data_IF_312080025532
#
_entry.id   IF_312080025532
#
_cell.length_a   1.000
_cell.length_b   1.000
_cell.length_c   1.000
_cell.angle_alpha   90.00
_cell.angle_beta   90.00
_cell.angle_gamma   90.00
#
_symmetry.space_group_name_H-M   'P 1'
#
loop_
_entity.id
_entity.type
_entity.pdbx_description
1 polymer ?
#
# COMPACT_ATOMS: atom_id res chain seq x y z
N UNK A 1 56.75 23.70 13.72
CA UNK A 1 57.36 24.10 12.70
C UNK A 1 57.09 23.40 11.20
N UNK A 2 55.88 24.03 10.63
CA UNK A 2 55.34 23.41 9.08
C UNK A 2 56.45 22.92 8.31
N UNK A 3 56.26 21.92 7.28
CA UNK A 3 56.81 21.77 5.68
C UNK A 3 55.79 21.01 4.92
N UNK A 4 55.82 20.77 4.04
CA UNK A 4 54.23 20.84 3.22
C UNK A 4 54.00 19.49 2.43
N UNK A 5 52.78 19.29 1.87
CA UNK A 5 52.87 19.06 0.62
C UNK A 5 51.55 18.48 0.35
N UNK A 6 50.98 19.10 -1.18
CA UNK A 6 49.89 18.72 -1.37
C UNK A 6 50.03 19.72 -2.53
N UNK A 7 49.99 20.03 -3.64
CA UNK A 7 49.61 20.15 -4.66
C UNK A 7 48.36 21.02 -5.11
N UNK A 8 48.27 22.33 -6.05
CA UNK A 8 47.62 23.08 -6.65
C UNK A 8 47.50 22.28 -7.82
N UNK A 9 46.67 22.72 -8.31
CA UNK A 9 46.16 22.96 -9.96
C UNK A 9 44.70 21.64 -10.40
N UNK A 10 43.71 21.95 -10.24
CA UNK A 10 43.12 22.60 -11.55
C UNK A 10 41.77 23.12 -11.23
N UNK A 11 41.12 24.32 -11.12
CA UNK A 11 40.13 25.26 -11.64
C UNK A 11 39.88 24.95 -12.79
N UNK A 12 38.95 24.25 -12.76
CA UNK A 12 38.01 24.65 -13.96
C UNK A 12 36.62 24.20 -14.13
N UNK A 13 35.58 25.04 -14.08
CA UNK A 13 34.05 25.03 -13.92
C UNK A 13 33.95 24.31 -14.77
N UNK A 14 32.47 23.28 -14.48
CA UNK A 14 31.02 23.22 -15.12
C UNK A 14 29.75 23.79 -14.50
N UNK A 15 29.52 24.79 -14.03
CA UNK A 15 27.97 24.23 -13.41
C UNK A 15 26.88 23.71 -14.30
N UNK A 16 26.64 23.00 -14.53
CA UNK A 16 25.74 21.78 -14.81
C UNK A 16 24.55 22.34 -15.01
N UNK A 17 23.79 23.22 -16.06
CA UNK A 17 22.51 23.31 -16.10
C UNK A 17 21.22 22.60 -15.77
N UNK A 18 21.08 23.40 -14.46
CA UNK A 18 19.44 22.93 -14.52
C UNK A 18 18.68 23.23 -15.02
N UNK A 19 18.62 22.77 -16.24
CA UNK A 19 17.72 22.07 -17.76
C UNK A 19 16.93 21.37 -16.81
N UNK A 20 15.71 21.42 -16.08
CA UNK A 20 14.72 20.50 -15.97
C UNK A 20 13.61 19.93 -16.72
N UNK A 21 14.55 18.17 -16.13
CA UNK A 21 13.73 17.30 -16.69
C UNK A 21 13.38 16.86 -14.69
N UNK A 22 12.07 16.84 -14.06
CA UNK A 22 12.01 16.12 -12.99
C UNK A 22 12.28 14.67 -13.18
N UNK A 23 13.39 14.23 -13.53
CA UNK A 23 14.01 12.47 -13.40
C UNK A 23 13.95 12.24 -12.22
N UNK A 24 12.48 11.61 -11.98
CA UNK A 24 11.87 10.92 -10.47
C UNK A 24 12.56 9.54 -11.05
N UNK A 25 14.18 9.84 -10.52
CA UNK A 25 14.98 8.45 -10.94
C UNK A 25 14.03 7.23 -10.06
N UNK A 26 13.86 6.04 -11.06
CA UNK A 26 13.39 4.97 -10.25
C UNK A 26 13.40 4.68 -8.90
N UNK A 27 12.88 4.54 -7.94
CA UNK A 27 13.50 4.63 -6.23
C UNK A 27 14.11 2.36 -6.24
N UNK A 28 15.25 2.69 -5.96
CA UNK A 28 15.73 1.53 -6.17
C UNK A 28 14.60 0.20 -5.47
N UNK A 29 14.56 -1.07 -5.57
CA UNK A 29 13.67 -2.03 -5.34
C UNK A 29 13.90 -2.52 -3.67
N UNK A 30 15.50 -2.13 -3.54
CA UNK A 30 15.43 -2.09 -2.07
C UNK A 30 15.06 -0.95 -1.13
N UNK A 31 14.91 0.64 -1.51
CA UNK A 31 14.36 1.34 -1.01
C UNK A 31 12.82 1.58 -0.98
N UNK A 32 12.39 0.67 -1.99
CA UNK A 32 10.62 0.35 -1.99
C UNK A 32 10.33 -0.48 -1.21
N UNK A 33 11.29 -1.38 -0.78
CA UNK A 33 10.75 -2.27 0.65
C UNK A 33 11.06 -1.99 1.28
N UNK A 34 11.91 -1.05 1.80
CA UNK A 34 11.94 -0.44 3.37
C UNK A 34 10.70 1.10 3.40
N UNK A 35 10.32 1.46 2.16
CA UNK A 35 9.04 2.42 2.44
C UNK A 35 7.86 1.98 2.74
N UNK A 36 7.85 0.31 2.13
CA UNK A 36 7.02 -0.32 1.93
C UNK A 36 6.81 -1.27 3.71
N UNK A 37 7.85 -1.32 4.23
CA UNK A 37 7.70 -2.17 5.59
C UNK A 37 7.68 -0.68 6.65
N UNK A 38 8.30 0.67 6.74
CA UNK A 38 8.14 1.74 7.19
C UNK A 38 6.18 2.06 7.18
N UNK A 39 6.12 1.87 5.88
CA UNK A 39 4.93 2.19 5.59
C UNK A 39 3.62 1.54 6.56
N UNK A 40 3.98 0.15 6.56
CA UNK A 40 3.18 -0.87 7.56
C UNK A 40 3.23 -0.49 9.10
N UNK A 41 4.62 -0.24 9.41
CA UNK A 41 5.05 0.20 10.78
C UNK A 41 4.03 0.79 11.13
N UNK A 42 4.18 2.44 10.44
CA UNK A 42 2.82 3.67 10.57
C UNK A 42 1.75 3.50 10.77
N UNK A 43 0.94 2.55 9.87
CA UNK A 43 -0.45 1.99 9.94
C UNK A 43 -0.45 1.29 11.61
N UNK A 44 0.14 0.59 11.51
CA UNK A 44 0.26 -0.69 12.84
C UNK A 44 0.19 0.50 14.41
N UNK A 45 0.76 1.40 14.14
CA UNK A 45 0.83 2.68 15.34
C UNK A 45 -0.34 3.96 14.76
N UNK A 46 -1.36 3.53 14.19
CA UNK A 46 -2.33 4.41 14.05
C UNK A 46 -1.91 5.92 13.16
N UNK A 47 -0.72 6.11 12.72
CA UNK A 47 -0.08 7.01 12.10
C UNK A 47 -0.12 7.06 10.65
N UNK A 48 -1.33 6.88 10.02
CA UNK A 48 -2.09 6.55 8.65
C UNK A 48 -2.12 7.70 7.85
N UNK A 49 -1.48 8.61 7.98
CA UNK A 49 -1.44 9.74 7.54
C UNK A 49 0.37 9.94 6.75
N UNK A 50 0.95 9.80 7.52
CA UNK A 50 2.34 8.90 7.49
C UNK A 50 2.63 8.10 6.69
N UNK A 51 1.93 7.00 6.70
CA UNK A 51 2.14 5.78 6.12
C UNK A 51 1.39 6.31 4.24
N UNK A 52 0.40 6.98 4.19
CA UNK A 52 0.01 6.83 3.16
C UNK A 52 1.06 8.58 2.50
N UNK A 53 1.37 8.92 3.55
CA UNK A 53 2.53 10.06 2.18
C UNK A 53 3.94 8.89 1.86
N UNK A 54 4.28 8.29 2.43
CA UNK A 54 5.45 7.09 1.83
C UNK A 54 4.65 6.31 1.14
N UNK A 55 3.58 5.69 1.27
CA UNK A 55 2.95 5.11 0.04
C UNK A 55 2.47 5.76 -1.21
N UNK A 56 2.66 7.06 -1.11
CA UNK A 56 2.49 7.75 -2.53
C UNK A 56 3.75 7.51 -3.30
N UNK A 57 5.41 7.82 -2.27
CA UNK A 57 6.20 8.00 -2.98
C UNK A 57 6.69 6.58 -4.12
N UNK A 58 6.25 5.38 -3.53
CA UNK A 58 6.17 4.35 -4.15
C UNK A 58 5.46 3.48 -5.03
N UNK A 59 3.57 4.06 -4.92
CA UNK A 59 2.72 3.37 -6.13
C UNK A 59 2.78 4.74 -6.97
N UNK A 60 2.67 3.89 -8.08
CA UNK A 60 2.71 4.96 -9.13
C UNK A 60 1.06 4.27 -9.90
N UNK A 61 0.92 4.76 -10.71
CA UNK A 61 -0.91 4.74 -11.29
C UNK A 61 -0.83 3.39 -11.77
N UNK A 62 -0.07 2.32 -12.30
CA UNK A 62 0.09 0.80 -12.93
C UNK A 62 0.43 0.13 -12.18
N UNK A 63 1.05 0.81 -10.51
CA UNK A 63 1.26 -0.49 -9.98
C UNK A 63 0.37 -1.97 -9.72
N UNK A 64 1.11 -3.04 -9.81
CA UNK A 64 0.66 -4.27 -10.06
C UNK A 64 0.97 -5.04 -8.53
N UNK A 65 1.47 -4.57 -7.57
CA UNK A 65 2.00 -5.46 -6.58
C UNK A 65 0.90 -5.49 -5.62
N UNK A 66 0.26 -6.06 -5.76
CA UNK A 66 -1.23 -6.88 -4.99
C UNK A 66 -0.81 -6.71 -3.04
N UNK A 67 0.61 -6.83 -2.93
CA UNK A 67 0.45 -6.28 -1.10
C UNK A 67 0.24 -5.22 -1.05
N UNK A 68 1.15 -4.17 -1.77
CA UNK A 68 1.31 -3.19 -1.57
C UNK A 68 0.08 -1.87 -1.59
N UNK A 69 -0.59 -1.92 -2.81
CA UNK A 69 -2.51 -1.99 -3.08
C UNK A 69 -2.80 -2.15 -1.89
N UNK A 70 -2.81 -3.41 -1.34
CA UNK A 70 -3.97 -4.01 -0.11
C UNK A 70 -3.31 -2.66 1.42
N UNK A 71 -1.99 -2.86 1.52
CA UNK A 71 -1.61 -1.64 2.01
C UNK A 71 -2.26 -0.10 2.22
N UNK A 72 -2.33 0.52 0.41
CA UNK A 72 -2.82 1.50 0.14
C UNK A 72 -4.10 1.70 0.43
N UNK A 73 -4.99 0.47 0.20
CA UNK A 73 -6.47 0.51 0.47
C UNK A 73 -6.66 0.81 1.84
N UNK A 74 -5.80 0.03 2.57
CA UNK A 74 -6.15 0.04 4.24
C UNK A 74 -5.85 1.75 4.87
N UNK A 75 -4.62 2.00 4.39
CA UNK A 75 -4.40 3.68 4.74
C UNK A 75 -5.39 4.58 4.17
N UNK A 76 -6.06 4.36 3.29
CA UNK A 76 -6.73 4.97 2.85
C UNK A 76 -8.48 4.91 3.29
N UNK A 77 -8.83 3.69 4.03
CA UNK A 77 -9.59 3.49 4.83
C UNK A 77 -9.67 4.41 6.04
N UNK A 78 -8.54 4.08 7.03
CA UNK A 78 -7.93 4.53 8.09
C UNK A 78 -7.56 6.32 8.04
N UNK A 79 -7.58 7.08 7.26
CA UNK A 79 -7.40 8.47 6.81
C UNK A 79 -9.15 8.82 6.19
N UNK A 80 -10.30 8.18 6.23
CA UNK A 80 -11.09 8.22 5.64
C UNK A 80 -11.86 8.50 4.29
N UNK A 81 -10.91 8.35 3.48
CA UNK A 81 -10.72 8.89 2.06
C UNK A 81 -11.33 7.15 1.64
N UNK A 82 -12.92 7.27 1.53
CA UNK A 82 -13.69 6.03 1.21
C UNK A 82 -13.70 5.61 -0.51
N UNK A 83 -13.99 6.91 -1.42
CA UNK A 83 -13.80 6.42 -2.41
C UNK A 83 -12.80 6.12 -3.30
N UNK A 84 -11.42 6.33 -2.72
CA UNK A 84 -9.58 5.91 -2.98
C UNK A 84 -9.56 4.50 -2.24
N UNK A 85 -10.10 4.36 -1.31
CA UNK A 85 -9.67 3.17 -1.20
C UNK A 85 -10.68 1.98 -2.03
N UNK A 86 -12.10 2.44 -2.47
CA UNK A 86 -12.48 2.06 -3.05
C UNK A 86 -11.86 1.50 -4.33
N UNK A 87 -11.45 2.41 -5.24
CA UNK A 87 -10.26 2.35 -6.31
C UNK A 87 -9.85 1.38 -6.41
N UNK A 88 -8.62 1.21 -5.37
CA UNK A 88 -7.64 0.41 -5.52
C UNK A 88 -8.74 -1.11 -5.12
N UNK A 89 -9.68 -1.25 -4.19
CA UNK A 89 -10.16 -2.27 -3.82
C UNK A 89 -10.46 -2.88 -5.49
N UNK A 90 -11.08 -2.28 -6.32
CA UNK A 90 -11.60 -2.78 -7.31
C UNK A 90 -10.58 -2.92 -8.26
N UNK A 91 -9.49 -2.18 -8.28
CA UNK A 91 -8.18 -2.57 -8.84
C UNK A 91 -7.65 -3.90 -8.04
N UNK A 92 -7.80 -4.54 -7.11
CA UNK A 92 -7.20 -5.45 -6.11
C UNK A 92 -8.18 -6.67 -6.26
N UNK A 93 -8.72 -6.43 -6.82
CA UNK A 93 -10.71 -7.92 -7.27
C UNK A 93 -9.64 -8.32 -8.74
N UNK A 94 -8.91 -7.44 -9.75
CA UNK A 94 -8.57 -7.87 -11.19
C UNK A 94 -7.69 -8.38 -10.84
N UNK A 95 -6.40 -8.25 -9.86
CA UNK A 95 -4.96 -8.98 -9.71
C UNK A 95 -5.18 -9.61 -8.87
N UNK A 96 -6.27 -10.08 -7.89
CA UNK A 96 -5.82 -10.82 -6.63
C UNK A 96 -6.61 -12.00 -6.51
N UNK A 97 -6.47 -12.97 -7.78
CA UNK A 97 -7.26 -14.08 -7.83
C UNK A 97 -6.83 -15.25 -6.41
N UNK A 98 -6.41 -15.06 -5.67
CA UNK A 98 -6.02 -15.81 -4.55
C UNK A 98 -7.37 -16.12 -3.85
N UNK A 99 -7.95 -17.40 -3.93
CA UNK A 99 -8.93 -17.49 -3.22
C UNK A 99 -8.92 -16.63 -1.31
N UNK A 100 -7.82 -17.07 -0.55
CA UNK A 100 -8.02 -16.20 0.79
C UNK A 100 -7.92 -15.01 0.59
N UNK A 101 -7.64 -13.82 -0.27
CA UNK A 101 -7.66 -12.99 -0.30
C UNK A 101 -9.15 -12.25 -0.09
N UNK A 102 -9.65 -13.22 -0.76
CA UNK A 102 -11.25 -12.32 -0.69
C UNK A 102 -12.04 -12.35 0.43
N UNK A 103 -11.90 -13.19 1.59
CA UNK A 103 -12.11 -12.52 3.06
C UNK A 103 -11.97 -11.34 3.28
N UNK A 104 -10.92 -10.91 3.51
CA UNK A 104 -10.38 -9.70 3.89
C UNK A 104 -10.44 -8.27 3.23
N UNK A 105 -10.72 -9.10 1.65
CA UNK A 105 -10.98 -7.71 0.82
C UNK A 105 -12.08 -7.45 0.96
N UNK A 106 -13.34 -8.30 0.93
CA UNK A 106 -14.85 -8.47 1.24
C UNK A 106 -14.66 -7.08 2.45
N UNK A 107 -14.02 -7.43 3.71
CA UNK A 107 -14.35 -6.64 4.90
C UNK A 107 -13.25 -5.01 5.07
N UNK A 108 -12.61 -5.13 3.74
CA UNK A 108 -12.15 -4.32 3.90
C UNK A 108 -13.29 -2.62 2.55
N UNK A 109 -13.79 -3.48 2.00
CA UNK A 109 -14.92 -2.97 0.66
C UNK A 109 -16.02 -2.71 1.62
N UNK A 110 -16.11 -2.79 2.69
CA UNK A 110 -17.52 -2.78 3.42
C UNK A 110 -16.99 -1.96 4.47
N UNK A 111 -15.98 -1.69 4.67
CA UNK A 111 -15.41 -0.47 5.42
C UNK A 111 -15.05 0.92 4.87
N UNK A 112 -14.70 0.52 3.54
CA UNK A 112 -14.02 2.03 2.45
C UNK A 112 -15.76 2.89 1.92
N UNK A 113 -16.84 1.70 1.86
CA UNK A 113 -18.06 2.06 1.47
C UNK A 113 -18.71 2.64 2.84
N UNK A 114 -18.32 2.32 3.96
CA UNK A 114 -18.47 3.09 5.48
C UNK A 114 -18.19 4.29 5.01
N UNK A 115 -17.26 4.49 4.80
CA UNK A 115 -16.31 5.89 4.70
C UNK A 115 -16.53 6.71 3.66
N UNK A 116 -17.01 6.27 2.90
CA UNK A 116 -17.49 7.12 1.90
C UNK A 116 -19.07 7.75 1.97
N UNK A 117 -19.96 7.12 3.21
CA UNK A 117 -21.09 7.42 3.66
C UNK A 117 -21.92 6.20 3.32
N UNK A 118 -21.86 5.76 2.26
CA UNK A 118 -23.01 4.50 1.58
C UNK A 118 -23.21 3.19 2.22
N UNK A 119 -23.60 3.89 3.33
CA UNK A 119 -24.53 2.90 4.73
C UNK A 119 -24.67 1.76 4.47
N UNK A 120 -25.45 1.29 3.46
CA UNK A 120 -27.04 0.70 2.92
C UNK A 120 -25.39 -0.28 1.90
N UNK A 121 -25.08 0.13 1.00
CA UNK A 121 -23.93 -0.67 0.45
C UNK A 121 -23.36 -1.59 1.46
N UNK A 122 -22.47 -0.50 2.35
CA UNK A 122 -21.62 -1.05 3.23
C UNK A 122 -22.33 -2.35 3.99
N UNK A 123 -23.16 -2.34 4.84
CA UNK A 123 -24.10 -3.28 5.47
C UNK A 123 -23.99 -4.36 4.54
N UNK A 124 -24.80 -4.33 2.91
CA UNK A 124 -24.83 -5.79 2.18
C UNK A 124 -23.45 -6.45 2.02
N UNK A 125 -22.53 -5.55 1.80
CA UNK A 125 -21.07 -6.03 1.92
C UNK A 125 -20.52 -6.81 2.82
N UNK A 126 -20.87 -6.00 4.11
CA UNK A 126 -20.68 -6.98 5.59
C UNK A 126 -21.25 -8.30 5.84
N UNK A 127 -22.16 -8.51 5.39
CA UNK A 127 -23.31 -9.17 5.47
C UNK A 127 -23.22 -10.30 4.81
N UNK A 128 -22.13 -10.06 3.65
CA UNK A 128 -21.70 -10.93 2.52
C UNK A 128 -20.58 -11.88 3.14
N UNK A 129 -19.85 -10.98 3.81
CA UNK A 129 -18.04 -11.32 4.71
C UNK A 129 -18.79 -12.13 5.70
N UNK A 130 -19.46 -11.35 7.08
CA UNK A 130 -20.36 -12.69 7.66
C UNK A 130 -20.66 -14.37 7.00
N UNK A 131 -20.94 -14.34 5.83
CA UNK A 131 -22.13 -15.70 5.58
C UNK A 131 -20.32 -16.40 4.66
N UNK A 132 -19.71 -15.61 3.94
CA UNK A 132 -18.24 -15.82 3.66
C UNK A 132 -17.15 -16.70 5.05
N UNK A 133 -17.44 -16.05 5.88
CA UNK A 133 -16.77 -16.54 7.41
C UNK A 133 -16.82 -17.28 7.69
N UNK A 134 -18.63 -17.49 8.10
CA UNK A 134 -19.28 -18.60 8.83
C UNK A 134 -19.22 -19.82 7.59
N UNK A 135 -18.92 -19.98 6.59
CA UNK A 135 -18.38 -21.02 5.00
C UNK A 135 -17.41 -21.55 5.65
N UNK A 136 -16.39 -20.81 6.14
CA UNK A 136 -14.86 -21.17 6.19
C UNK A 136 -14.59 -21.73 7.23
N UNK A 137 -15.38 -21.74 8.30
CA UNK A 137 -15.22 -22.54 9.32
C UNK A 137 -15.79 -24.06 9.34
N UNK A 138 -16.59 -23.57 8.65
CA UNK A 138 -17.54 -25.35 8.37
C UNK A 138 -16.76 -26.01 7.65
N UNK A 139 -16.04 -25.70 6.37
CA UNK A 139 -14.99 -26.51 5.66
C UNK A 139 -13.93 -27.10 6.29
N UNK A 140 -13.21 -26.22 7.25
CA UNK A 140 -11.99 -26.68 8.27
C UNK A 140 -12.27 -27.63 9.03
N UNK A 141 -13.60 -27.73 10.16
CA UNK A 141 -14.03 -28.68 10.99
C UNK A 141 -14.38 -29.61 10.06
N UNK A 142 -14.56 -29.32 8.87
CA UNK A 142 -15.06 -31.14 8.46
C UNK A 142 -13.62 -32.02 7.56
N UNK A 143 -12.38 -31.13 7.87
CA UNK A 143 -11.68 -31.70 7.38
C UNK A 143 -11.03 -32.22 8.64
N UNK A 144 -11.14 -32.31 9.72
CA UNK A 144 -10.40 -32.56 10.58
C UNK A 144 -11.07 -33.65 11.17
N UNK A 145 -12.08 -34.12 11.20
CA UNK A 145 -12.68 -35.24 11.01
C UNK A 145 -12.54 -36.56 10.54
N UNK A 146 -11.07 -37.14 10.28
CA UNK A 146 -10.99 -38.53 9.59
C UNK A 146 -9.97 -38.93 10.63
N UNK A 147 -10.27 -39.90 10.52
CA UNK A 147 -9.24 -40.93 11.74
C UNK A 147 -8.36 -41.99 10.76
#
# INVERSE_FOLDING_TARGET
MVDPDGAQLFTHISQTDVSGTSDTLPIAEQERDLLCALSYVHLACGQSAKSLALLRLIVHDNCQDVGLLRILAYAFISEGLGDEALAILDRLDTLDEHPFSRLPLTLLRSHALRRAGRMDEARAVFQSYVRLRGGTVLINTASKGSP
#
